data_IF_486039043829
#
_entry.id   IF_486039043829
#
_cell.length_a   1.000
_cell.length_b   1.000
_cell.length_c   1.000
_cell.angle_alpha   90.00
_cell.angle_beta   90.00
_cell.angle_gamma   90.00
#
_symmetry.space_group_name_H-M   'P 1'
#
loop_
_entity.id
_entity.type
_entity.pdbx_description
1 polymer ?
#
# COMPACT_ATOMS: atom_id res chain seq x y z
N UNK A 1 -20.20 -19.80 34.59
CA UNK A 1 -20.49 -19.99 33.44
C UNK A 1 -19.56 -18.49 32.98
N UNK A 2 -18.15 -18.76 32.06
CA UNK A 2 -17.44 -17.64 31.38
C UNK A 2 -18.13 -16.94 30.25
N UNK A 3 -18.38 -15.79 30.27
CA UNK A 3 -19.20 -14.97 29.62
C UNK A 3 -17.80 -15.41 27.83
N UNK A 4 -18.44 -15.10 26.87
CA UNK A 4 -17.80 -15.23 25.67
C UNK A 4 -17.43 -14.08 25.29
N UNK A 5 -15.96 -13.92 24.95
CA UNK A 5 -15.56 -12.53 24.49
C UNK A 5 -16.26 -11.71 23.35
N UNK A 6 -16.12 -10.46 23.28
CA UNK A 6 -17.15 -9.54 22.59
C UNK A 6 -16.44 -10.11 21.67
N UNK A 7 -17.23 -10.16 20.08
CA UNK A 7 -17.06 -10.27 18.95
C UNK A 7 -16.01 -9.08 18.70
N UNK A 8 -14.92 -9.25 18.40
CA UNK A 8 -14.16 -8.42 17.96
C UNK A 8 -14.60 -7.59 16.42
N UNK A 9 -14.43 -6.01 16.30
CA UNK A 9 -14.95 -5.61 15.42
C UNK A 9 -13.93 -5.88 14.49
N UNK A 10 -14.40 -6.80 12.99
CA UNK A 10 -13.65 -6.92 11.71
C UNK A 10 -12.45 -5.61 11.50
N UNK A 11 -12.80 -4.33 11.67
CA UNK A 11 -12.02 -2.84 11.27
C UNK A 11 -11.10 -3.66 12.35
N UNK A 12 -11.13 -3.18 13.51
CA UNK A 12 -10.28 -3.47 14.44
C UNK A 12 -9.15 -4.81 14.45
N UNK A 13 -9.80 -5.97 13.89
CA UNK A 13 -9.36 -7.22 13.86
C UNK A 13 -8.40 -7.02 12.81
N UNK A 14 -8.63 -6.54 11.12
CA UNK A 14 -7.75 -5.89 10.55
C UNK A 14 -6.51 -5.20 10.48
N UNK A 15 -7.09 -3.95 10.90
CA UNK A 15 -5.88 -2.81 11.49
C UNK A 15 -4.81 -3.45 12.53
N UNK A 16 -5.13 -4.05 13.78
CA UNK A 16 -4.28 -5.31 14.21
C UNK A 16 -3.51 -5.84 13.63
N UNK A 17 -4.49 -6.70 12.64
CA UNK A 17 -3.57 -7.65 11.78
C UNK A 17 -2.24 -6.44 10.81
N UNK A 18 -2.64 -5.89 10.54
CA UNK A 18 -1.79 -4.80 9.67
C UNK A 18 -0.71 -4.77 10.80
N UNK A 19 -0.98 -4.40 12.12
CA UNK A 19 0.33 -3.88 13.19
C UNK A 19 1.17 -5.02 13.41
N UNK A 20 0.16 -6.05 13.80
CA UNK A 20 1.11 -7.13 14.18
C UNK A 20 2.08 -8.11 12.82
N UNK A 21 1.61 -8.38 12.16
CA UNK A 21 2.46 -8.36 10.54
C UNK A 21 3.85 -7.60 10.26
N UNK A 22 3.17 -6.27 10.81
CA UNK A 22 4.47 -5.36 10.48
C UNK A 22 5.61 -5.45 11.63
N UNK A 23 5.25 -5.75 12.36
CA UNK A 23 6.20 -6.20 13.85
C UNK A 23 6.85 -7.14 13.82
N UNK A 24 6.41 -8.38 13.41
CA UNK A 24 6.44 -9.62 13.24
C UNK A 24 7.88 -9.92 12.38
N UNK A 25 7.33 -9.20 11.22
CA UNK A 25 8.05 -9.21 10.16
C UNK A 25 9.32 -8.64 10.08
N UNK A 26 9.60 -7.64 10.89
CA UNK A 26 10.55 -6.56 11.05
C UNK A 26 11.18 -7.12 12.11
N UNK A 27 10.52 -7.62 13.55
CA UNK A 27 11.34 -8.68 14.29
C UNK A 27 12.00 -9.94 13.68
N UNK A 28 11.49 -10.80 12.50
CA UNK A 28 11.94 -11.55 12.36
C UNK A 28 13.04 -11.23 11.06
N UNK A 29 13.40 -10.45 10.39
CA UNK A 29 14.46 -9.65 9.91
C UNK A 29 15.57 -9.26 10.13
N UNK A 30 15.52 -9.08 12.19
CA UNK A 30 15.89 -7.97 12.93
C UNK A 30 16.17 -6.63 11.95
N UNK A 31 15.40 -5.83 11.29
CA UNK A 31 15.93 -4.97 10.65
C UNK A 31 14.60 -4.46 9.56
N UNK A 32 14.64 -3.40 9.93
CA UNK A 32 13.25 -2.13 9.52
C UNK A 32 13.08 -1.45 10.16
N UNK A 33 11.43 -0.77 10.33
CA UNK A 33 10.89 0.27 10.59
C UNK A 33 9.34 -0.19 10.80
N UNK A 34 9.04 -0.34 12.37
CA UNK A 34 7.47 -1.06 12.67
C UNK A 34 6.90 0.26 12.81
N UNK A 35 7.20 1.25 13.67
CA UNK A 35 6.78 2.92 13.97
C UNK A 35 5.95 2.86 13.22
N UNK A 36 6.46 3.36 11.88
CA UNK A 36 4.99 4.17 10.77
C UNK A 36 4.07 2.89 10.47
N UNK A 37 4.73 2.02 10.19
CA UNK A 37 3.32 0.71 9.75
C UNK A 37 2.27 0.85 10.96
N UNK A 38 3.11 0.91 12.30
CA UNK A 38 2.01 0.11 13.51
C UNK A 38 1.14 1.71 13.67
N UNK A 39 1.86 2.69 13.40
CA UNK A 39 1.08 4.01 13.69
C UNK A 39 -0.15 4.29 12.53
N UNK A 40 0.06 3.92 11.01
CA UNK A 40 -0.47 4.74 9.70
C UNK A 40 -1.53 3.15 9.74
N UNK A 41 -1.57 2.13 10.61
CA UNK A 41 -2.36 0.83 9.62
C UNK A 41 -3.87 1.52 9.51
N UNK A 42 -4.97 1.89 10.69
CA UNK A 42 -5.89 2.30 10.45
C UNK A 42 -5.85 3.15 9.47
N UNK A 43 -5.02 4.37 8.81
CA UNK A 43 -4.90 5.05 7.71
C UNK A 43 -5.08 4.06 6.42
N UNK A 44 -3.98 2.95 5.94
CA UNK A 44 -4.15 2.29 4.97
C UNK A 44 -5.34 1.05 4.92
N UNK A 45 -5.88 0.86 6.19
CA UNK A 45 -6.72 -0.03 6.31
C UNK A 45 -8.10 0.55 5.31
N UNK A 46 -8.13 1.96 5.80
CA UNK A 46 -9.20 2.64 5.33
C UNK A 46 -9.35 2.69 4.10
N UNK A 47 -7.66 3.05 3.29
CA UNK A 47 -7.78 3.53 1.88
C UNK A 47 -7.93 2.75 1.15
N UNK A 48 -7.51 1.22 1.82
CA UNK A 48 -7.84 0.46 0.66
C UNK A 48 -8.95 -0.54 0.86
N UNK A 49 -10.04 -0.13 2.03
CA UNK A 49 -11.46 -1.12 1.97
C UNK A 49 -12.77 0.28 1.80
N UNK A 50 -12.68 1.39 1.90
CA UNK A 50 -13.08 2.45 1.62
C UNK A 50 -13.07 3.55 0.45
N UNK A 51 -11.79 3.91 0.07
CA UNK A 51 -11.87 5.19 -0.66
C UNK A 51 -11.06 4.71 -1.99
N UNK A 52 -10.27 3.78 -1.89
CA UNK A 52 -9.64 3.31 -3.14
C UNK A 52 -10.83 2.38 -4.47
N UNK A 53 -10.58 2.51 -5.25
CA UNK A 53 -10.79 1.86 -6.19
C UNK A 53 -10.05 0.99 -6.97
N UNK A 54 -9.88 -0.35 -6.62
CA UNK A 54 -8.77 -1.42 -7.04
C UNK A 54 -9.36 -2.58 -6.69
N UNK A 55 -8.74 -3.17 -7.66
CA UNK A 55 -9.31 -4.90 -7.68
C UNK A 55 -7.80 -5.58 -7.92
N UNK A 56 -7.85 -6.33 -7.00
CA UNK A 56 -6.97 -7.50 -6.95
C UNK A 56 -6.47 -8.28 -7.75
N UNK A 57 -7.71 -9.02 -7.97
CA UNK A 57 -7.58 -9.79 -9.30
C UNK A 57 -7.70 -9.25 -10.35
N UNK A 58 -7.07 -8.45 -10.82
CA UNK A 58 -6.87 -7.47 -11.98
C UNK A 58 -6.02 -6.12 -11.53
N UNK A 59 -5.03 -6.48 -11.03
CA UNK A 59 -3.98 -5.52 -10.40
C UNK A 59 -3.12 -4.48 -11.49
N UNK A 60 -3.45 -4.62 -12.74
CA UNK A 60 -3.25 -3.99 -14.01
C UNK A 60 -4.40 -2.77 -14.68
N UNK A 61 -5.79 -3.23 -13.99
CA UNK A 61 -6.84 -2.57 -14.55
C UNK A 61 -6.40 -0.98 -14.72
N UNK A 62 -6.68 -0.35 -15.97
CA UNK A 62 -5.99 0.70 -16.24
C UNK A 62 -7.07 1.92 -15.44
N UNK A 63 -8.17 1.69 -15.18
CA UNK A 63 -9.37 2.61 -14.29
C UNK A 63 -8.92 2.56 -12.58
N UNK A 64 -8.22 1.35 -12.09
CA UNK A 64 -7.41 1.34 -10.65
C UNK A 64 -6.68 2.79 -10.43
N UNK A 65 -7.58 3.56 -9.17
CA UNK A 65 -6.45 4.07 -8.48
C UNK A 65 -5.54 4.29 -8.11
N UNK A 66 -4.38 4.84 -7.80
CA UNK A 66 -3.01 4.53 -7.67
C UNK A 66 -2.19 4.23 -6.29
N UNK A 67 -1.61 3.56 -5.82
CA UNK A 67 -1.04 3.77 -4.16
C UNK A 67 0.14 4.11 -4.13
N UNK A 68 0.96 4.88 -3.78
CA UNK A 68 2.56 4.71 -3.54
C UNK A 68 2.91 5.82 -2.51
N UNK A 69 3.55 4.91 -1.59
CA UNK A 69 4.10 4.82 -0.47
C UNK A 69 5.27 5.47 -0.34
N UNK A 70 5.38 6.93 -0.21
CA UNK A 70 6.25 7.66 -0.54
C UNK A 70 7.32 7.36 0.12
N UNK A 71 7.09 7.20 2.03
CA UNK A 71 7.56 6.55 2.99
C UNK A 71 8.10 5.52 2.85
N UNK A 72 9.11 4.79 2.05
CA UNK A 72 9.44 3.72 1.42
C UNK A 72 9.94 3.13 2.85
N UNK A 73 10.37 3.28 3.60
CA UNK A 73 11.10 2.92 4.67
C UNK A 73 9.86 2.06 5.51
N UNK A 74 8.80 2.49 5.56
CA UNK A 74 7.60 2.11 6.12
C UNK A 74 6.91 0.41 5.12
N UNK A 75 7.76 -0.08 3.91
CA UNK A 75 7.24 -0.65 3.27
C UNK A 75 6.39 -1.89 3.90
N UNK A 76 6.57 -2.53 5.53
CA UNK A 76 5.24 -3.80 6.04
C UNK A 76 3.94 -3.50 5.65
N UNK A 77 3.75 -1.81 6.11
CA UNK A 77 2.54 -1.27 5.44
C UNK A 77 1.81 -1.63 4.71
N UNK A 78 2.60 -1.67 3.45
CA UNK A 78 2.32 -1.49 1.67
C UNK A 78 1.92 -3.13 1.94
N UNK A 79 3.04 -4.09 2.42
CA UNK A 79 3.17 -6.00 1.95
C UNK A 79 1.70 -5.93 2.99
N UNK A 80 1.92 -5.74 3.99
CA UNK A 80 0.93 -6.11 5.31
C UNK A 80 -0.87 -5.57 3.97
N UNK A 81 -1.16 -4.62 3.61
CA UNK A 81 -2.42 -4.50 3.31
C UNK A 81 -2.17 -4.83 1.64
N UNK A 82 -1.24 -5.22 1.42
CA UNK A 82 -1.22 -6.11 -0.26
C UNK A 82 -1.31 -7.40 -0.06
N UNK A 83 -1.39 -8.11 1.17
CA UNK A 83 -1.32 -9.63 1.42
C UNK A 83 -3.05 -9.61 2.12
N UNK A 84 -3.19 -9.20 2.48
CA UNK A 84 -4.52 -9.15 3.28
C UNK A 84 -5.37 -8.67 2.49
N UNK A 85 -5.88 -7.74 1.27
CA UNK A 85 -6.35 -7.33 -0.31
C UNK A 85 -6.08 -8.33 -1.43
N UNK A 86 -5.60 -9.67 -1.22
CA UNK A 86 -5.25 -10.53 -2.23
C UNK A 86 -4.46 -10.21 -3.33
N UNK A 87 -3.94 -9.46 -3.07
CA UNK A 87 -2.95 -9.08 -4.29
C UNK A 87 -2.03 -10.46 -4.11
N UNK A 88 -1.87 -11.58 -4.34
CA UNK A 88 -0.66 -12.68 -4.58
C UNK A 88 0.35 -12.26 -3.89
N UNK A 89 0.24 -11.81 -2.25
CA UNK A 89 1.19 -12.16 -1.86
C UNK A 89 0.85 -13.12 -0.74
N UNK A 90 2.11 -14.13 -0.24
CA UNK A 90 1.71 -15.07 0.36
C UNK A 90 2.43 -14.84 1.69
N UNK A 91 2.05 -14.91 2.82
CA UNK A 91 2.29 -15.11 4.31
C UNK A 91 4.05 -15.72 4.58
N UNK A 92 4.52 -16.28 3.29
CA UNK A 92 5.94 -16.37 3.27
C UNK A 92 6.48 -15.48 2.49
N UNK A 93 5.75 -14.61 2.06
CA UNK A 93 6.77 -13.56 1.75
C UNK A 93 6.96 -12.65 2.57
N UNK A 94 5.86 -12.42 3.39
CA UNK A 94 5.93 -11.40 4.59
C UNK A 94 7.12 -11.82 5.28
N UNK A 95 7.24 -13.02 6.15
CA UNK A 95 7.96 -13.81 6.75
C UNK A 95 9.75 -13.58 6.33
N UNK A 96 9.48 -13.22 5.14
CA UNK A 96 10.79 -13.53 3.97
C UNK A 96 11.55 -12.26 3.79
N UNK A 97 10.87 -10.70 4.62
CA UNK A 97 10.81 -9.73 4.76
C UNK A 97 12.12 -9.27 4.38
N UNK A 98 12.74 -8.38 4.05
CA UNK A 98 14.47 -7.99 3.59
C UNK A 98 15.00 -8.78 3.44
N UNK A 99 14.56 -10.97 2.60
CA UNK A 99 15.61 -11.43 2.15
C UNK A 99 15.90 -11.22 0.84
N UNK A 100 16.81 -12.03 0.28
CA UNK A 100 17.25 -11.79 -1.23
C UNK A 100 16.68 -12.45 -1.69
N UNK A 101 15.77 -12.30 -2.90
CA UNK A 101 15.06 -12.90 -3.47
C UNK A 101 13.31 -12.86 -3.23
N UNK A 102 13.17 -11.84 -1.87
CA UNK A 102 11.77 -11.67 -1.32
C UNK A 102 11.40 -10.73 -2.28
N UNK A 103 10.02 -10.96 -2.65
CA UNK A 103 9.36 -9.60 -3.12
C UNK A 103 8.70 -8.37 -2.05
N UNK A 104 8.93 -8.74 -0.74
CA UNK A 104 9.14 -7.85 0.09
C UNK A 104 10.46 -7.30 0.79
N UNK A 105 11.19 -6.24 -0.15
CA UNK A 105 12.14 -6.29 0.46
C UNK A 105 12.27 -4.90 1.06
N UNK A 106 13.10 -4.23 1.49
CA UNK A 106 13.38 -3.33 2.06
C UNK A 106 12.28 -2.25 1.92
N UNK A 107 12.00 -1.66 0.78
CA UNK A 107 11.51 -0.39 0.50
C UNK A 107 10.78 -0.99 -0.46
N UNK A 108 9.88 -0.22 -1.03
CA UNK A 108 8.71 -0.99 -2.30
C UNK A 108 9.22 -1.20 -3.37
N UNK A 109 9.68 -1.76 -4.54
CA UNK A 109 10.19 -2.28 -5.63
C UNK A 109 8.80 -2.28 -6.44
N UNK A 110 8.98 -1.99 -7.74
CA UNK A 110 8.21 -1.63 -8.83
C UNK A 110 8.60 -2.61 -9.62
N UNK A 111 7.25 -3.72 -9.50
CA UNK A 111 7.13 -5.15 -10.49
C UNK A 111 7.52 -6.10 -9.15
N UNK A 112 7.40 -6.06 -8.02
CA UNK A 112 8.47 -7.03 -7.31
C UNK A 112 7.06 -7.55 -6.72
N UNK A 113 5.79 -7.02 -6.11
CA UNK A 113 4.46 -7.43 -6.17
C UNK A 113 3.50 -6.75 -7.18
N UNK A 114 2.16 -7.74 -7.13
CA UNK A 114 1.02 -6.90 -7.85
C UNK A 114 0.77 -5.39 -6.62
N UNK A 115 0.33 -4.36 -7.23
CA UNK A 115 0.48 -3.71 -6.37
C UNK A 115 1.05 -2.56 -5.74
N UNK A 116 2.36 -2.49 -6.32
CA UNK A 116 3.26 -1.54 -6.04
C UNK A 116 3.14 -1.02 -7.17
N UNK A 117 3.30 0.25 -7.26
CA UNK A 117 3.32 1.55 -8.07
C UNK A 117 4.50 2.44 -8.76
N UNK A 118 5.39 2.31 -7.62
CA UNK A 118 6.53 2.85 -8.02
C UNK A 118 7.55 1.83 -6.92
N UNK A 119 9.37 2.22 -7.47
CA UNK A 119 10.16 2.58 -6.41
C UNK A 119 9.93 3.21 -5.30
N UNK A 120 10.30 3.63 -4.31
CA UNK A 120 10.67 4.37 -3.04
C UNK A 120 11.75 3.96 -2.51
N UNK A 121 12.24 4.78 -1.37
CA UNK A 121 13.22 4.48 -0.64
C UNK A 121 13.86 5.66 -0.43
N UNK A 122 14.51 6.46 -1.25
CA UNK A 122 15.06 7.27 -1.60
C UNK A 122 13.84 9.09 -1.17
N UNK A 123 13.94 9.66 0.47
CA UNK A 123 12.96 10.58 0.27
C UNK A 123 12.46 11.60 -0.84
N UNK A 124 11.21 12.28 -0.98
CA UNK A 124 10.61 12.76 -1.48
C UNK A 124 10.38 12.36 -3.28
N UNK A 125 11.10 11.15 -3.27
CA UNK A 125 10.87 10.73 -4.65
C UNK A 125 9.45 10.06 -5.17
N UNK A 126 8.73 9.21 -4.04
CA UNK A 126 7.21 8.96 -4.42
C UNK A 126 6.08 10.15 -4.53
N UNK A 127 6.21 10.98 -3.15
CA UNK A 127 5.05 11.72 -3.87
C UNK A 127 5.44 12.61 -4.96
N UNK A 128 6.89 13.09 -5.64
CA UNK A 128 7.05 13.52 -6.69
C UNK A 128 6.61 12.77 -7.69
N UNK A 129 6.69 11.48 -7.69
CA UNK A 129 6.21 10.64 -8.75
C UNK A 129 4.59 10.76 -8.53
N UNK A 130 3.51 11.02 -7.30
CA UNK A 130 2.51 10.55 -7.51
C UNK A 130 1.84 12.18 -8.34
N UNK A 131 2.84 13.10 -8.25
CA UNK A 131 2.18 14.45 -8.87
C UNK A 131 2.56 14.40 -10.23
N UNK A 132 3.35 12.92 -10.83
CA UNK A 132 3.29 13.07 -12.26
C UNK A 132 2.54 12.29 -12.96
N UNK A 133 1.95 11.08 -11.54
CA UNK A 133 1.21 9.86 -12.21
C UNK A 133 -0.21 10.95 -12.35
N UNK A 134 -0.19 11.47 -11.13
CA UNK A 134 -1.72 12.66 -11.22
C UNK A 134 -1.81 13.41 -12.21
N UNK A 135 -1.10 14.05 -12.92
CA UNK A 135 -0.32 15.09 -14.23
C UNK A 135 -1.27 14.10 -15.39
N UNK A 136 -0.36 13.50 -15.43
CA UNK A 136 -0.63 12.19 -16.60
C UNK A 136 -2.07 11.65 -16.50
N UNK A 137 -2.99 11.64 -15.23
CA UNK A 137 -3.62 10.98 -15.41
C UNK A 137 -5.25 12.40 -16.36
N UNK A 138 -4.83 13.58 -15.64
CA UNK A 138 -5.22 15.05 -16.49
C UNK A 138 -5.25 14.90 -17.34
N UNK A 139 -3.79 14.67 -18.30
CA UNK A 139 -3.65 14.99 -19.49
C UNK A 139 -4.22 14.03 -20.41
N UNK A 140 -4.47 12.70 -19.98
CA UNK A 140 -5.21 11.19 -20.59
C UNK A 140 -6.57 11.91 -20.36
N UNK A 141 -7.21 11.93 -19.68
CA UNK A 141 -8.47 12.38 -19.38
C UNK A 141 -8.69 13.47 -20.13
N UNK A 142 -8.22 14.47 -20.31
CA UNK A 142 -8.31 15.82 -21.28
C UNK A 142 -8.36 15.43 -22.75
N UNK A 143 -7.34 14.30 -22.93
CA UNK A 143 -7.22 14.00 -24.64
C UNK A 143 -8.44 12.73 -24.79
N UNK A 144 -9.07 11.85 -23.94
CA UNK A 144 -9.79 10.50 -24.54
C UNK A 144 -11.14 10.84 -23.95
N UNK A 145 -11.33 11.57 -22.86
CA UNK A 145 -12.62 11.80 -22.06
C UNK A 145 -13.55 12.46 -22.88
N UNK A 146 -14.52 12.02 -23.21
CA UNK A 146 -15.90 12.86 -23.87
C UNK A 146 -17.23 13.05 -23.09
N UNK A 147 -18.04 13.81 -23.02
CA UNK A 147 -19.70 14.19 -22.48
C UNK A 147 -20.01 12.81 -22.28
N UNK A 148 -20.51 12.53 -20.54
CA UNK A 148 -21.15 11.49 -20.83
C UNK A 148 -20.22 10.10 -20.82
N UNK A 149 -18.65 9.84 -21.08
CA UNK A 149 -17.70 8.86 -21.76
C UNK A 149 -16.64 9.30 -20.84
N UNK A 150 -16.50 8.71 -19.36
CA UNK A 150 -14.84 9.25 -18.63
C UNK A 150 -14.56 8.09 -19.12
N UNK A 151 -13.31 7.88 -19.74
CA UNK A 151 -12.44 6.36 -19.79
C UNK A 151 -10.99 6.64 -19.11
N UNK A 152 -11.00 7.63 -18.94
CA UNK A 152 -9.67 8.05 -17.47
C UNK A 152 -10.55 8.98 -16.88
N UNK A 153 -10.57 8.19 -15.42
CA UNK A 153 -10.81 8.62 -14.25
C UNK A 153 -10.21 7.45 -12.98
N UNK A 154 -9.01 8.26 -12.26
CA UNK A 154 -8.57 7.60 -11.29
C UNK A 154 -8.22 8.51 -10.69
N UNK A 155 -7.91 8.37 -9.31
CA UNK A 155 -7.24 8.94 -8.06
C UNK A 155 -5.89 8.50 -8.16
N UNK A 156 -5.21 9.22 -7.58
CA UNK A 156 -3.57 8.58 -7.57
C UNK A 156 -3.45 9.51 -5.39
N UNK A 157 -3.34 8.22 -4.60
CA UNK A 157 -2.99 8.25 -3.07
C UNK A 157 -1.88 8.49 -3.44
N UNK A 158 -0.76 8.97 -2.29
CA UNK A 158 0.20 8.97 -1.13
C UNK A 158 0.15 9.33 0.16
N UNK A 159 0.98 8.55 0.94
CA UNK A 159 1.72 8.40 2.19
C UNK A 159 2.93 9.21 1.93
N UNK A 160 2.96 10.12 2.70
CA UNK A 160 4.29 10.98 2.68
C UNK A 160 4.55 11.39 4.23
N UNK A 161 5.62 11.15 4.66
CA UNK A 161 6.50 11.82 6.16
C UNK A 161 6.89 13.18 5.76
N UNK A 162 7.03 13.81 6.87
CA UNK A 162 7.84 14.97 6.74
C UNK A 162 8.98 15.10 5.99
N UNK A 163 9.57 13.88 6.08
CA UNK A 163 11.03 14.07 5.70
C UNK A 163 10.89 13.98 3.75
N UNK A 164 9.55 13.60 3.23
CA UNK A 164 9.81 13.34 2.25
C UNK A 164 9.57 14.86 1.43
N UNK A 165 8.99 16.15 2.63
CA UNK A 165 8.17 17.05 2.31
C UNK A 165 9.22 18.55 2.17
N UNK A 166 10.83 18.13 2.95
CA UNK A 166 11.81 18.92 3.18
C UNK A 166 12.83 18.97 1.76
#
# INVERSE_FOLDING_TARGET
MSAAPPATDIDELCINTIRTLSMDAVQKANSGHPGTPMALAPLAYTLYTRVMRHNPANAQWPGRDRFVLSCGHASMLLYASLYLCGYGLELSDLENFRQLGSPCAGNPEYGAAPGIEATTGPLGQGISTCVGLALAERMLAARFNRPGHAVVEHHTFTIASDGDLE
#
